data_IF_590372350938
#
_entry.id   IF_590372350938
#
_cell.length_a   1.000
_cell.length_b   1.000
_cell.length_c   1.000
_cell.angle_alpha   90.00
_cell.angle_beta   90.00
_cell.angle_gamma   90.00
#
_symmetry.space_group_name_H-M   'P 1'
#
loop_
_entity.id
_entity.type
_entity.pdbx_description
1 polymer ?
#
# COMPACT_ATOMS: atom_id res chain seq x y z
N UNK A 1 13.62 7.57 -9.12
CA UNK A 1 12.43 8.51 -8.97
C UNK A 1 11.77 6.90 -8.06
N UNK A 2 10.68 7.03 -6.89
CA UNK A 2 10.39 5.92 -5.89
C UNK A 2 9.22 5.90 -6.88
N UNK A 3 8.35 5.00 -7.42
CA UNK A 3 7.15 4.62 -7.44
C UNK A 3 6.30 4.82 -6.34
N UNK A 4 5.25 5.25 -6.69
CA UNK A 4 4.00 5.89 -5.62
C UNK A 4 2.90 4.64 -6.22
N UNK A 5 2.46 4.10 -5.00
CA UNK A 5 1.26 3.41 -4.98
C UNK A 5 0.18 4.04 -3.99
N UNK A 6 -1.20 4.30 -4.12
CA UNK A 6 -2.11 4.70 -3.60
C UNK A 6 -3.18 3.52 -3.38
N UNK A 7 -3.48 2.83 -1.81
CA UNK A 7 -4.02 1.63 -1.74
C UNK A 7 -5.15 2.21 -0.70
N UNK A 8 -5.97 1.79 -1.35
CA UNK A 8 -7.66 1.69 -0.23
C UNK A 8 -8.02 0.37 0.20
N UNK A 9 -8.43 0.56 1.64
CA UNK A 9 -8.97 -0.16 2.32
C UNK A 9 -7.78 -1.27 2.87
N UNK A 10 -7.14 -0.76 3.24
CA UNK A 10 -5.73 -1.38 3.66
C UNK A 10 -5.33 -1.50 5.47
N UNK A 11 -6.64 -1.03 6.19
CA UNK A 11 -6.54 -0.90 7.51
C UNK A 11 -6.08 -2.36 7.95
N UNK A 12 -7.13 -3.48 7.31
CA UNK A 12 -6.78 -5.45 7.63
C UNK A 12 -7.19 -6.14 6.24
N UNK A 13 -7.12 -7.17 6.04
CA UNK A 13 -6.83 -8.44 5.58
C UNK A 13 -6.23 -8.19 4.18
N UNK A 14 -6.54 -8.44 2.86
CA UNK A 14 -6.14 -8.53 1.73
C UNK A 14 -5.61 -7.09 1.47
N UNK A 15 -6.38 -5.94 1.82
CA UNK A 15 -5.66 -4.43 1.32
C UNK A 15 -4.22 -3.76 2.38
N UNK A 16 -4.35 -4.49 3.41
CA UNK A 16 -2.96 -4.82 4.52
C UNK A 16 -1.91 -5.23 3.77
N UNK A 17 -2.17 -6.64 3.16
CA UNK A 17 -1.06 -7.46 2.78
C UNK A 17 -0.56 -7.09 1.07
N UNK A 18 -1.30 -6.58 0.81
CA UNK A 18 -1.36 -5.07 -0.68
C UNK A 18 -0.02 -4.48 -0.33
N UNK A 19 -0.31 -3.22 0.63
CA UNK A 19 0.49 -2.32 0.95
C UNK A 19 1.49 -2.63 1.50
N UNK A 20 1.50 -4.22 2.49
CA UNK A 20 2.93 -4.36 2.64
C UNK A 20 4.03 -5.36 1.55
N UNK A 21 3.25 -6.08 0.67
CA UNK A 21 4.20 -6.03 -0.71
C UNK A 21 4.63 -5.02 -1.36
N UNK A 22 4.03 -4.27 -1.78
CA UNK A 22 4.06 -2.81 -2.64
C UNK A 22 5.38 -2.16 -1.94
N UNK A 23 5.51 -2.21 -0.10
CA UNK A 23 6.54 -1.74 0.17
C UNK A 23 7.81 -2.43 0.50
N UNK A 24 7.77 -3.63 0.27
CA UNK A 24 9.00 -4.78 -0.56
C UNK A 24 9.32 -4.29 -1.44
N UNK A 25 8.48 -4.28 -2.21
CA UNK A 25 9.27 -3.95 -3.50
C UNK A 25 9.18 -2.46 -4.00
N UNK A 26 9.58 -1.76 -2.97
CA UNK A 26 9.65 -0.69 -3.00
C UNK A 26 9.42 0.99 -3.77
N UNK A 27 7.80 0.60 -3.63
CA UNK A 27 7.56 1.44 -3.59
C UNK A 27 7.21 2.57 -2.14
N UNK A 28 6.92 3.88 -2.55
CA UNK A 28 6.28 4.46 -1.73
C UNK A 28 4.28 4.42 -1.82
N UNK A 29 4.36 4.06 -0.73
CA UNK A 29 2.67 3.41 -0.77
C UNK A 29 2.40 4.44 0.39
N UNK A 30 0.81 5.21 -0.47
CA UNK A 30 -0.49 6.31 0.59
C UNK A 30 -1.51 5.30 1.04
N UNK A 31 -1.66 4.74 2.02
CA UNK A 31 -3.02 4.32 2.65
C UNK A 31 -4.10 5.41 2.36
N UNK A 32 -5.22 5.40 1.74
CA UNK A 32 -6.50 5.67 1.74
C UNK A 32 -8.01 4.91 2.26
N UNK A 33 -8.25 5.75 3.47
CA UNK A 33 -9.86 5.27 4.05
C UNK A 33 -10.37 6.25 4.87
N UNK A 34 -11.36 5.90 5.29
CA UNK A 34 -12.53 6.29 5.82
C UNK A 34 -12.17 6.02 7.69
#
# INVERSE_FOLDING_TARGET
MKKVALVTGAGQGIGKAIALRLVKDGFAVAIAGL
#
